data_IF_546281302294
#
_entry.id   IF_546281302294
#
_cell.length_a   1.000
_cell.length_b   1.000
_cell.length_c   1.000
_cell.angle_alpha   90.00
_cell.angle_beta   90.00
_cell.angle_gamma   90.00
#
_symmetry.space_group_name_H-M   'P 1'
#
loop_
_entity.id
_entity.type
_entity.pdbx_description
1 polymer ?
#
# COMPACT_ATOMS: atom_id res chain seq x y z
N UNK A 1 -3.18 -12.37 23.43
CA UNK A 1 -2.07 -11.66 23.14
C UNK A 1 -2.77 -10.37 23.84
N UNK A 2 -1.28 -9.54 24.31
CA UNK A 2 -1.70 -8.51 25.01
C UNK A 2 -1.37 -7.57 23.45
N UNK A 3 -2.56 -6.54 23.72
CA UNK A 3 -2.82 -5.69 22.62
C UNK A 3 -1.34 -4.34 22.68
N UNK A 4 -1.07 -4.22 21.67
CA UNK A 4 0.05 -3.01 21.86
C UNK A 4 -1.01 -1.57 21.09
N UNK A 5 -0.60 -0.31 21.13
CA UNK A 5 -0.47 0.69 20.46
C UNK A 5 0.77 0.96 20.16
N UNK A 6 0.67 1.51 18.14
CA UNK A 6 2.04 1.59 17.56
C UNK A 6 1.75 2.64 16.64
N UNK A 7 2.79 3.68 17.25
CA UNK A 7 2.80 4.51 16.19
C UNK A 7 3.97 4.34 14.95
N UNK A 8 3.58 4.52 14.13
CA UNK A 8 4.08 4.15 12.60
C UNK A 8 4.85 5.70 12.38
N UNK A 9 5.34 6.05 11.34
CA UNK A 9 6.29 6.99 11.06
C UNK A 9 6.44 7.04 9.54
N UNK A 10 6.79 8.28 9.24
CA UNK A 10 7.07 8.36 7.57
C UNK A 10 8.21 9.49 7.18
N UNK A 11 9.00 9.30 7.36
CA UNK A 11 10.27 10.95 7.29
C UNK A 11 9.71 11.79 5.71
N UNK A 12 10.78 12.84 5.87
CA UNK A 12 9.95 13.87 4.87
C UNK A 12 9.45 13.93 3.93
N UNK A 13 7.98 13.77 4.66
CA UNK A 13 6.59 13.91 4.40
C UNK A 13 6.05 14.41 5.22
N UNK A 14 5.24 15.60 4.96
CA UNK A 14 4.39 16.90 6.07
C UNK A 14 2.54 15.67 6.44
N UNK A 15 2.31 15.47 5.13
CA UNK A 15 1.06 14.35 4.94
C UNK A 15 1.74 12.95 4.00
N UNK A 16 0.91 11.66 4.20
CA UNK A 16 1.32 11.00 3.41
C UNK A 16 0.13 9.77 3.59
N UNK A 17 -0.73 9.72 2.35
CA UNK A 17 -1.72 8.30 2.34
C UNK A 17 -1.17 7.01 1.69
N UNK A 18 -1.01 6.12 2.41
CA UNK A 18 -0.20 4.83 1.93
C UNK A 18 -1.56 3.83 1.33
N UNK A 19 -1.57 3.29 0.16
CA UNK A 19 -2.72 2.46 -0.24
C UNK A 19 -2.11 0.64 0.25
N UNK A 20 -2.49 0.42 1.42
CA UNK A 20 -2.05 -1.37 1.66
C UNK A 20 -3.09 -2.32 0.81
N UNK A 21 -2.50 -3.41 -0.38
CA UNK A 21 -3.50 -4.05 -0.46
C UNK A 21 -3.64 -5.45 0.25
N UNK A 22 -4.94 -5.75 0.93
CA UNK A 22 -5.44 -6.31 2.05
C UNK A 22 -5.51 -7.72 1.15
N UNK A 23 -4.39 -9.22 0.95
CA UNK A 23 -5.05 -10.27 0.02
C UNK A 23 -5.07 -9.14 -1.44
N UNK A 24 -5.98 -10.40 -1.95
CA UNK A 24 -6.06 -10.19 -3.40
C UNK A 24 -7.00 -8.72 -4.08
N UNK A 25 -8.35 -8.51 -3.23
CA UNK A 25 -9.49 -7.76 -3.63
C UNK A 25 -8.84 -6.02 -2.62
N UNK A 26 -8.97 -6.50 -2.01
CA UNK A 26 -9.06 -5.14 -0.68
C UNK A 26 -8.11 -3.86 -0.93
N UNK A 27 -7.81 -3.03 -0.28
CA UNK A 27 -7.19 -1.87 -0.55
C UNK A 27 -7.99 -1.43 1.26
N UNK A 28 -6.50 -0.98 1.71
CA UNK A 28 -6.85 -0.26 3.10
C UNK A 28 -5.89 0.77 2.61
N UNK A 29 -6.98 2.35 3.09
CA UNK A 29 -5.93 3.43 3.52
C UNK A 29 -5.41 3.80 4.75
N UNK A 30 -4.34 3.96 4.80
CA UNK A 30 -3.53 5.05 6.17
C UNK A 30 -2.86 6.22 5.69
N UNK A 31 -3.73 7.28 6.52
CA UNK A 31 -3.38 8.25 6.50
C UNK A 31 -1.95 8.05 7.57
N UNK A 32 -0.69 9.18 7.04
CA UNK A 32 0.01 9.38 8.03
C UNK A 32 0.06 11.30 8.23
N UNK A 33 -0.15 11.86 8.96
CA UNK A 33 -0.28 13.17 9.35
C UNK A 33 1.33 13.80 10.08
N UNK A 34 0.92 15.14 10.65
CA UNK A 34 1.45 15.91 11.27
C UNK A 34 3.15 16.35 11.18
N UNK A 35 3.54 15.81 9.80
CA UNK A 35 4.34 15.78 9.51
C UNK A 35 5.38 17.56 9.15
N UNK A 36 6.44 17.31 9.62
CA UNK A 36 7.00 18.59 9.07
C UNK A 36 8.58 18.92 9.05
N UNK A 37 8.67 20.02 8.07
CA UNK A 37 9.91 19.97 7.24
C UNK A 37 10.44 21.58 7.27
N UNK A 38 11.11 21.42 8.45
CA UNK A 38 11.57 23.34 8.88
C UNK A 38 13.02 23.38 9.06
N UNK A 39 13.83 24.25 9.01
CA UNK A 39 14.98 24.59 9.31
C UNK A 39 15.47 24.38 10.69
N UNK A 40 14.84 24.26 11.72
CA UNK A 40 15.21 23.34 12.23
C UNK A 40 15.47 21.80 12.36
N UNK A 41 14.69 21.13 11.97
CA UNK A 41 14.22 19.60 11.20
C UNK A 41 13.20 19.07 10.36
N UNK A 42 13.69 17.76 10.47
CA UNK A 42 12.30 16.80 10.05
C UNK A 42 11.80 16.17 11.13
N UNK A 43 10.42 16.33 11.24
CA UNK A 43 9.59 15.60 11.68
C UNK A 43 8.79 14.72 11.04
N UNK A 44 8.90 13.41 11.51
CA UNK A 44 7.68 12.68 10.40
C UNK A 44 6.33 12.61 10.54
N UNK A 45 5.96 12.71 9.10
CA UNK A 45 4.36 12.32 9.32
C UNK A 45 3.93 11.21 9.95
N UNK A 46 3.06 10.98 10.97
CA UNK A 46 2.88 9.44 11.92
C UNK A 46 1.38 9.14 11.64
N UNK A 47 1.24 7.89 11.90
CA UNK A 47 0.24 7.16 12.17
C UNK A 47 0.09 6.17 13.49
N UNK A 48 -0.68 6.58 14.55
CA UNK A 48 -0.97 5.73 15.51
C UNK A 48 -2.30 4.97 16.01
N UNK A 49 -2.05 3.72 15.67
CA UNK A 49 -3.12 2.61 15.98
C UNK A 49 -3.11 1.72 16.90
N UNK A 50 -3.89 1.15 17.34
CA UNK A 50 -3.87 -0.11 18.41
C UNK A 50 -4.77 -1.43 17.38
N UNK A 51 -5.63 -1.26 16.70
CA UNK A 51 -5.99 -2.32 15.37
C UNK A 51 -4.72 -3.16 15.37
N UNK A 52 -4.78 -4.50 16.12
CA UNK A 52 -3.98 -5.30 15.14
C UNK A 52 -4.07 -5.94 14.07
N UNK A 53 -4.85 -5.68 13.62
CA UNK A 53 -5.17 -5.85 11.67
C UNK A 53 -4.83 -5.29 10.65
N UNK A 54 -4.39 -3.57 11.42
CA UNK A 54 -3.91 -2.49 10.91
C UNK A 54 -2.32 -2.78 10.94
N UNK A 55 -1.82 -3.19 12.66
CA UNK A 55 -0.61 -3.04 12.45
C UNK A 55 0.22 -4.58 11.84
N UNK A 56 -0.74 -5.41 11.86
CA UNK A 56 -1.62 -6.48 10.84
C UNK A 56 -0.62 -6.65 9.17
N UNK A 57 -1.36 -5.27 8.26
CA UNK A 57 -1.06 -5.41 7.02
C UNK A 57 -0.08 -4.42 6.94
N UNK A 58 0.25 -3.09 7.39
CA UNK A 58 1.30 -1.93 7.64
C UNK A 58 2.67 -2.95 7.97
N UNK A 59 3.12 -3.81 9.01
CA UNK A 59 4.29 -4.66 8.97
C UNK A 59 4.25 -6.14 8.00
N UNK A 60 3.55 -6.06 7.45
CA UNK A 60 3.54 -7.07 6.22
C UNK A 60 3.81 -6.38 5.15
N UNK A 61 2.92 -5.29 4.44
CA UNK A 61 3.45 -4.18 3.76
C UNK A 61 4.94 -4.26 3.26
N UNK A 62 4.97 -3.51 1.43
CA UNK A 62 6.50 -3.16 0.76
C UNK A 62 6.93 -2.00 1.36
N UNK A 63 6.02 -0.72 1.72
CA UNK A 63 6.63 0.02 2.15
C UNK A 63 6.96 -0.18 3.44
N UNK A 64 6.40 -0.97 4.92
CA UNK A 64 7.52 -1.25 5.73
C UNK A 64 8.87 -2.18 5.69
N UNK A 65 8.54 -3.40 4.87
CA UNK A 65 9.69 -4.01 4.59
C UNK A 65 11.00 -3.31 3.90
N UNK A 66 10.55 -2.51 3.07
CA UNK A 66 11.67 -1.20 2.04
C UNK A 66 11.92 -0.22 3.28
N UNK A 67 11.68 -0.30 4.36
CA UNK A 67 12.01 1.15 5.95
C UNK A 67 11.69 2.63 5.41
N UNK A 68 10.37 2.57 4.43
CA UNK A 68 9.65 3.82 4.05
C UNK A 68 9.15 3.86 5.11
N UNK A 69 8.47 3.44 5.87
CA UNK A 69 7.25 3.39 7.15
C UNK A 69 8.36 2.48 8.26
N UNK A 70 8.24 3.07 9.22
CA UNK A 70 8.91 2.28 10.44
C UNK A 70 8.33 2.56 11.76
N UNK A 71 8.41 1.71 12.86
CA UNK A 71 7.75 2.43 14.59
C UNK A 71 8.35 3.70 14.76
N UNK A 72 7.76 4.38 15.19
CA UNK A 72 8.14 5.85 16.04
C UNK A 72 7.85 5.24 17.73
N UNK A 73 7.24 5.03 17.71
CA UNK A 73 6.59 4.30 19.59
C UNK A 73 5.91 3.07 19.45
N UNK A 74 6.10 2.18 20.01
CA UNK A 74 5.38 0.86 21.42
C UNK A 74 4.79 1.41 22.14
N UNK A 75 3.47 1.15 22.75
CA UNK A 75 2.88 0.87 23.98
C UNK A 75 2.51 0.06 24.11
N UNK A 76 2.33 -1.18 25.48
CA UNK A 76 1.55 -2.15 25.55
C UNK A 76 0.26 -1.68 25.86
N UNK A 77 -0.93 -2.17 25.79
CA UNK A 77 -2.15 -2.61 26.38
C UNK A 77 -2.10 -3.68 27.27
N UNK A 78 -3.07 -3.06 28.25
CA UNK A 78 -3.41 -4.30 29.73
C UNK A 78 -4.77 -5.09 28.90
N UNK A 79 -5.38 -4.78 27.67
CA UNK A 79 -6.23 -5.32 27.37
C UNK A 79 -5.97 -6.73 26.48
N UNK A 80 -6.27 -7.41 26.41
CA UNK A 80 -6.02 -9.19 25.53
C UNK A 80 -7.09 -8.97 24.48
N UNK A 81 -6.37 -9.09 22.57
CA UNK A 81 -6.78 -9.96 21.89
C UNK A 81 -7.92 -11.21 21.91
N UNK A 82 -9.32 -10.92 22.04
CA UNK A 82 -10.35 -11.85 21.76
C UNK A 82 -10.20 -12.75 20.75
N UNK A 83 -9.25 -13.77 20.32
CA UNK A 83 -9.93 -14.27 18.80
C UNK A 83 -10.56 -15.13 18.99
N UNK A 84 -12.35 -15.06 19.04
CA UNK A 84 -13.26 -15.25 18.98
C UNK A 84 -13.21 -16.08 17.67
N UNK A 85 -12.98 -17.64 17.84
CA UNK A 85 -13.20 -18.68 16.46
C UNK A 85 -14.85 -18.98 16.03
N UNK A 86 -14.86 -18.89 15.14
CA UNK A 86 -16.84 -19.01 14.85
C UNK A 86 -16.52 -20.25 14.67
N UNK A 87 -16.77 -21.59 15.67
CA UNK A 87 -16.80 -22.67 15.51
C UNK A 87 -18.26 -23.47 15.68
N UNK A 88 -18.52 -24.17 14.45
CA UNK A 88 -20.26 -24.25 14.17
C UNK A 88 -20.60 -25.10 15.36
N UNK A 89 -21.47 -24.55 16.19
CA UNK A 89 -22.91 -25.54 16.65
C UNK A 89 -22.32 -25.57 17.96
N UNK A 90 -22.86 -25.22 18.74
CA UNK A 90 -23.56 -25.55 20.14
C UNK A 90 -24.45 -24.42 20.71
N UNK A 91 -25.61 -24.76 20.07
CA UNK A 91 -26.93 -23.74 21.30
C UNK A 91 -27.60 -24.45 22.49
N UNK A 92 -26.99 -23.37 23.21
CA UNK A 92 -27.87 -22.86 25.05
C UNK A 92 -27.61 -21.03 25.41
N UNK A 93 -29.15 -21.71 25.17
CA UNK A 93 -29.74 -20.12 25.49
C UNK A 93 -30.03 -20.00 27.15
N UNK A 94 -29.90 -19.10 27.66
CA UNK A 94 -31.23 -18.73 28.64
C UNK A 94 -30.19 -16.93 28.97
N UNK A 95 -31.50 -16.14 27.93
CA UNK A 95 -32.05 -15.52 29.30
C UNK A 95 -31.78 -14.72 30.32
N UNK A 96 -31.67 -13.43 30.60
CA UNK A 96 -33.26 -12.64 30.20
C UNK A 96 -33.30 -11.34 29.59
N UNK A 97 -34.16 -10.43 28.75
CA UNK A 97 -34.01 -9.81 28.26
C UNK A 97 -35.77 -9.38 28.62
N UNK A 98 -35.98 -8.08 29.31
CA UNK A 98 -37.57 -7.69 29.56
C UNK A 98 -37.07 -5.89 29.68
N UNK A 99 -38.58 -5.22 29.23
CA UNK A 99 -38.22 -4.36 28.43
C UNK A 99 -39.96 -3.23 28.57
N UNK A 100 -39.29 -1.51 28.53
CA UNK A 100 -40.12 -0.60 28.44
C UNK A 100 -39.18 0.68 27.86
N UNK A 101 -39.81 1.16 26.63
CA UNK A 101 -40.92 1.59 26.19
C UNK A 101 -41.34 2.67 27.33
N UNK A 102 -41.67 4.72 26.84
CA UNK A 102 -41.87 5.04 25.73
C UNK A 102 -41.87 6.43 26.07
N UNK A 103 -41.85 7.28 25.07
CA UNK A 103 -42.51 7.61 24.02
C UNK A 103 -42.11 8.86 23.44
N UNK A 104 -41.60 9.02 21.79
CA UNK A 104 -42.86 10.15 21.01
C UNK A 104 -42.71 11.80 21.41
N UNK A 105 -42.78 12.63 20.90
CA UNK A 105 -42.91 12.90 19.13
C UNK A 105 -42.11 14.23 18.96
N UNK A 106 -42.70 14.05 17.04
CA UNK A 106 -42.07 15.13 16.32
C UNK A 106 -41.74 16.66 16.09
N UNK A 107 -41.80 17.76 15.61
CA UNK A 107 -41.73 17.61 14.06
C UNK A 107 -40.77 18.55 13.36
N UNK A 108 -39.53 18.34 12.69
CA UNK A 108 -39.77 18.66 11.31
C UNK A 108 -39.76 20.20 10.81
N UNK A 109 -38.86 20.51 9.93
CA UNK A 109 -39.09 21.83 8.79
C UNK A 109 -37.68 21.75 8.60
N UNK A 110 -37.19 21.70 7.23
CA UNK A 110 -37.04 21.98 5.82
C UNK A 110 -36.33 23.68 5.89
N UNK A 111 -36.44 23.78 4.38
CA UNK A 111 -35.67 24.87 3.49
C UNK A 111 -34.00 25.99 4.24
N UNK A 112 -33.21 26.06 3.69
CA UNK A 112 -32.76 26.98 2.99
C UNK A 112 -33.09 28.37 2.89
N UNK A 113 -32.53 28.96 2.72
CA UNK A 113 -31.91 30.80 1.96
C UNK A 113 -30.73 30.59 2.40
N UNK A 114 -30.07 31.84 1.11
CA UNK A 114 -28.83 32.05 1.01
C UNK A 114 -29.04 34.13 1.82
N UNK A 115 -27.96 34.56 1.97
CA UNK A 115 -27.24 35.61 1.80
C UNK A 115 -26.14 36.11 1.25
N UNK A 116 -25.38 36.88 1.10
CA UNK A 116 -24.12 37.63 1.06
C UNK A 116 -24.03 38.60 2.69
N UNK A 117 -22.72 39.21 2.65
CA UNK A 117 -22.67 40.94 3.33
C UNK A 117 -21.41 41.73 3.27
N UNK A 118 -20.97 42.03 2.55
CA UNK A 118 -19.94 43.23 2.38
C UNK A 118 -18.10 42.95 3.15
N UNK A 119 -17.39 43.11 2.48
CA UNK A 119 -17.06 44.17 2.17
C UNK A 119 -16.43 45.81 3.31
N UNK A 120 -15.42 46.49 2.90
CA UNK A 120 -14.33 46.89 2.67
C UNK A 120 -13.17 46.49 3.02
N UNK A 121 -12.03 47.23 2.39
CA UNK A 121 -11.12 48.02 1.62
C UNK A 121 -9.49 48.21 1.84
N UNK A 122 -9.41 47.54 0.65
CA UNK A 122 -8.74 48.64 0.04
C UNK A 122 -7.61 49.97 0.57
N UNK A 123 -6.51 50.31 0.42
CA UNK A 123 -5.84 49.97 -1.23
C UNK A 123 -4.11 49.68 -0.88
N UNK A 124 -2.80 49.59 -1.86
CA UNK A 124 -2.60 50.34 -2.81
C UNK A 124 -1.58 49.85 -3.93
N UNK A 125 -1.64 49.62 -5.10
CA UNK A 125 -0.35 49.82 -5.54
C UNK A 125 0.51 49.32 -5.80
N UNK A 126 1.62 48.76 -6.53
CA UNK A 126 2.76 49.73 -7.72
C UNK A 126 3.62 48.48 -8.34
N UNK A 127 3.41 48.95 -9.51
CA UNK A 127 3.70 48.12 -10.77
C UNK A 127 5.44 48.41 -10.61
N UNK A 128 6.17 46.97 -11.61
CA UNK A 128 6.77 47.19 -12.50
C UNK A 128 6.31 45.92 -13.61
N UNK A 129 6.76 45.56 -14.88
CA UNK A 129 6.78 44.86 -15.51
C UNK A 129 7.81 44.99 -16.80
N UNK A 130 8.53 43.87 -17.11
CA UNK A 130 9.49 43.78 -17.94
C UNK A 130 9.34 41.89 -18.60
N UNK A 131 8.83 42.29 -19.85
CA UNK A 131 8.74 41.46 -20.91
C UNK A 131 10.54 40.94 -21.76
N UNK A 132 10.90 39.92 -21.98
CA UNK A 132 12.01 39.52 -23.30
C UNK A 132 11.80 38.79 -23.55
N UNK A 133 12.05 38.76 -25.34
CA UNK A 133 11.59 37.39 -26.03
C UNK A 133 13.12 37.27 -26.90
N UNK A 134 13.29 36.42 -27.75
CA UNK A 134 14.20 36.29 -28.33
C UNK A 134 15.74 35.67 -28.19
N UNK A 135 16.39 34.39 -28.47
CA UNK A 135 16.08 34.17 -30.29
C UNK A 135 16.28 32.47 -30.49
N UNK A 136 15.46 32.44 -31.66
CA UNK A 136 15.60 31.46 -32.88
C UNK A 136 16.93 30.80 -33.19
N UNK A 137 16.54 29.99 -34.12
CA UNK A 137 17.69 29.38 -35.07
C UNK A 137 19.02 29.05 -34.77
N UNK A 138 19.08 28.16 -35.40
CA UNK A 138 19.76 27.30 -36.38
C UNK A 138 19.32 25.58 -36.59
N UNK A 139 19.48 25.72 -38.20
CA UNK A 139 18.48 24.51 -38.94
C UNK A 139 19.48 24.04 -39.58
N UNK A 140 19.71 22.37 -39.35
CA UNK A 140 20.02 21.66 -40.39
C UNK A 140 20.43 19.87 -39.94
N UNK A 141 19.79 19.40 -40.34
CA UNK A 141 19.43 18.38 -41.77
C UNK A 141 20.41 17.48 -42.28
N UNK A 142 20.52 16.20 -42.08
CA UNK A 142 19.76 15.39 -42.80
C UNK A 142 19.90 14.13 -42.26
N UNK A 143 18.71 13.07 -42.54
CA UNK A 143 18.24 11.63 -42.76
C UNK A 143 19.85 10.59 -42.55
N UNK A 144 19.21 9.18 -42.22
CA UNK A 144 17.70 9.11 -42.28
C UNK A 144 17.63 7.42 -41.76
N UNK A 145 16.45 6.80 -41.72
CA UNK A 145 15.81 5.38 -41.98
C UNK A 145 17.03 4.35 -41.11
N UNK A 146 16.05 3.18 -40.19
CA UNK A 146 15.22 2.48 -40.23
C UNK A 146 15.23 1.77 -38.77
N UNK A 147 14.18 1.24 -38.18
CA UNK A 147 12.61 0.92 -38.75
C UNK A 147 11.71 0.67 -38.02
N UNK A 148 10.59 0.71 -38.28
CA UNK A 148 8.93 0.38 -37.38
C UNK A 148 9.32 -0.28 -36.04
N UNK A 149 8.98 0.43 -34.56
CA UNK A 149 8.31 -0.35 -33.72
C UNK A 149 6.85 -0.01 -33.42
N UNK A 150 5.59 -1.07 -34.03
CA UNK A 150 4.57 -0.94 -34.15
C UNK A 150 3.62 -1.84 -33.28
N UNK A 151 2.74 -1.71 -31.77
CA UNK A 151 1.64 -2.63 -31.61
C UNK A 151 2.45 -3.51 -30.74
N UNK A 152 1.04 -4.23 -29.71
CA UNK A 152 0.01 -3.25 -29.59
C UNK A 152 -0.74 -3.35 -28.06
N UNK A 153 -1.69 -2.33 -27.59
CA UNK A 153 -2.38 -3.01 -26.32
C UNK A 153 -3.62 -3.88 -27.08
N UNK A 154 -3.44 -5.37 -26.24
CA UNK A 154 -4.86 -6.12 -26.34
C UNK A 154 -4.70 -7.31 -25.72
N UNK A 155 -5.13 -7.19 -24.18
CA UNK A 155 -6.10 -7.75 -24.16
C UNK A 155 -6.15 -9.54 -23.50
N UNK A 156 -6.75 -9.72 -22.25
CA UNK A 156 -7.28 -10.26 -21.48
C UNK A 156 -6.95 -11.53 -22.17
N UNK A 157 -5.60 -12.66 -21.40
CA UNK A 157 -5.35 -13.60 -21.22
C UNK A 157 -5.01 -14.25 -19.27
N UNK A 158 -6.44 -14.96 -18.90
CA UNK A 158 -6.32 -15.68 -17.59
C UNK A 158 -5.38 -16.95 -17.15
N UNK A 159 -4.20 -16.76 -16.87
CA UNK A 159 -3.68 -18.29 -16.17
C UNK A 159 -3.81 -18.41 -14.84
N UNK A 160 -4.56 -19.66 -14.29
CA UNK A 160 -4.92 -19.71 -13.17
C UNK A 160 -3.34 -20.48 -12.27
N UNK A 161 -2.77 -20.18 -11.95
CA UNK A 161 -1.55 -20.76 -10.99
C UNK A 161 -1.96 -21.30 -9.87
N UNK A 162 -2.58 -22.17 -9.14
CA UNK A 162 -2.73 -22.83 -7.88
C UNK A 162 -1.65 -22.86 -7.32
N UNK A 163 -1.65 -22.13 -5.87
CA UNK A 163 -0.59 -22.52 -4.87
C UNK A 163 -1.62 -23.68 -4.43
N UNK A 164 -0.32 -25.00 -4.31
CA UNK A 164 -0.57 -26.05 -3.60
C UNK A 164 0.06 -25.97 -1.82
N UNK A 165 -0.88 -26.55 -1.16
CA UNK A 165 -0.65 -26.34 0.36
C UNK A 165 0.19 -27.85 0.94
N UNK A 166 1.27 -27.36 1.34
CA UNK A 166 2.03 -28.20 2.45
C UNK A 166 2.62 -29.51 2.44
N UNK A 167 3.56 -29.94 2.84
CA UNK A 167 3.99 -30.78 3.61
C UNK A 167 5.41 -31.00 4.24
N UNK A 168 5.73 -31.02 5.50
CA UNK A 168 6.53 -31.86 6.56
C UNK A 168 8.11 -31.43 6.19
N UNK A 169 8.61 -30.72 5.03
CA UNK A 169 9.95 -30.20 5.45
C UNK A 169 9.96 -28.59 4.72
N UNK A 170 10.90 -27.73 5.14
CA UNK A 170 11.08 -26.86 5.51
C UNK A 170 10.69 -25.72 4.06
N UNK A 171 10.97 -26.46 3.09
CA UNK A 171 11.23 -25.78 1.47
C UNK A 171 9.75 -25.18 0.74
N UNK A 172 9.29 -24.54 0.31
CA UNK A 172 8.25 -24.36 -0.58
C UNK A 172 8.46 -24.54 -2.01
N UNK A 173 7.87 -25.55 -2.20
CA UNK A 173 8.09 -26.16 -4.04
C UNK A 173 7.47 -25.24 -4.60
N UNK A 174 7.94 -25.38 -6.19
CA UNK A 174 6.97 -24.60 -6.84
C UNK A 174 7.21 -24.69 -8.32
N UNK A 175 6.46 -25.49 -9.06
CA UNK A 175 5.93 -26.29 -10.40
C UNK A 175 6.43 -25.46 -11.40
N UNK A 176 7.90 -25.35 -11.87
CA UNK A 176 8.16 -24.11 -13.13
C UNK A 176 8.68 -25.18 -14.42
N UNK A 177 8.26 -25.07 -15.40
CA UNK A 177 8.90 -25.89 -16.54
C UNK A 177 9.83 -25.19 -17.31
N UNK A 178 10.65 -23.84 -17.31
CA UNK A 178 11.18 -23.19 -17.83
C UNK A 178 12.92 -22.50 -17.07
N UNK A 179 13.16 -22.43 -17.43
CA UNK A 179 14.62 -21.11 -16.75
C UNK A 179 14.33 -19.97 -17.00
N UNK A 180 13.35 -19.73 -17.77
CA UNK A 180 13.34 -18.30 -17.90
C UNK A 180 11.76 -17.72 -16.89
N UNK A 181 10.99 -18.60 -16.88
CA UNK A 181 10.28 -18.52 -16.23
C UNK A 181 9.84 -18.65 -14.21
N UNK A 182 11.52 -19.45 -14.17
CA UNK A 182 12.15 -19.17 -12.55
C UNK A 182 12.73 -18.07 -12.49
N UNK A 183 13.18 -17.60 -13.47
CA UNK A 183 13.79 -15.76 -13.32
C UNK A 183 12.87 -15.13 -13.33
N UNK A 184 11.51 -15.22 -13.77
CA UNK A 184 11.03 -14.27 -13.47
C UNK A 184 9.93 -14.59 -12.17
N UNK A 185 9.64 -15.89 -11.90
CA UNK A 185 9.82 -16.18 -10.60
C UNK A 185 10.72 -15.09 -9.47
N UNK A 186 11.56 -15.73 -9.15
CA UNK A 186 13.07 -15.20 -8.72
C UNK A 186 12.38 -13.44 -8.64
N UNK A 187 12.36 -13.14 -9.47
CA UNK A 187 12.37 -11.40 -9.77
C UNK A 187 11.20 -10.59 -9.29
N UNK A 188 9.80 -11.84 -8.94
CA UNK A 188 8.58 -11.15 -8.79
C UNK A 188 8.63 -10.90 -7.44
N UNK A 189 9.05 -12.49 -6.94
CA UNK A 189 8.79 -12.99 -5.07
C UNK A 189 9.94 -12.07 -4.39
N UNK A 190 11.17 -11.95 -5.11
CA UNK A 190 12.13 -11.42 -4.09
C UNK A 190 12.95 -9.73 -4.76
N UNK A 191 12.44 -9.70 -5.96
CA UNK A 191 12.76 -7.94 -6.60
C UNK A 191 14.36 -8.23 -7.17
N UNK A 192 15.04 -9.23 -6.98
CA UNK A 192 16.17 -9.94 -7.96
C UNK A 192 15.93 -9.67 -9.62
N UNK A 193 16.84 -9.03 -10.20
CA UNK A 193 17.28 -8.59 -11.40
C UNK A 193 17.45 -10.20 -12.44
N UNK A 194 16.59 -10.14 -13.34
CA UNK A 194 16.75 -11.58 -14.42
C UNK A 194 18.02 -11.84 -14.73
N UNK A 195 18.92 -10.65 -14.66
CA UNK A 195 20.57 -10.46 -15.52
C UNK A 195 21.57 -11.26 -14.28
N UNK A 196 21.25 -10.97 -13.17
CA UNK A 196 21.97 -11.81 -12.24
C UNK A 196 21.75 -13.56 -12.89
N UNK A 197 20.93 -13.89 -12.85
CA UNK A 197 20.33 -15.37 -13.26
C UNK A 197 21.60 -15.96 -14.06
N UNK A 198 22.32 -15.82 -14.60
CA UNK A 198 23.47 -16.83 -16.12
C UNK A 198 23.53 -17.86 -16.00
N UNK A 199 22.84 -18.39 -15.11
CA UNK A 199 22.77 -20.24 -15.89
C UNK A 199 21.98 -21.18 -14.73
N UNK A 200 21.48 -22.07 -15.28
CA UNK A 200 20.64 -22.74 -14.41
C UNK A 200 20.76 -23.38 -13.02
N UNK A 201 22.50 -22.92 -12.82
CA UNK A 201 22.86 -23.59 -11.29
C UNK A 201 22.50 -22.40 -10.44
N UNK A 202 22.75 -21.49 -11.01
CA UNK A 202 22.84 -20.05 -10.44
C UNK A 202 21.17 -19.74 -9.87
N UNK A 203 20.05 -19.99 -10.83
CA UNK A 203 18.51 -20.04 -9.86
C UNK A 203 18.42 -21.04 -9.06
N UNK A 204 18.72 -22.11 -9.01
CA UNK A 204 18.58 -23.32 -8.35
C UNK A 204 19.50 -22.86 -6.86
N UNK A 205 20.69 -22.59 -6.89
CA UNK A 205 21.51 -22.28 -5.65
C UNK A 205 21.00 -20.66 -4.92
N UNK A 206 20.09 -19.82 -5.45
CA UNK A 206 19.65 -18.91 -4.96
C UNK A 206 17.73 -19.42 -4.02
N UNK A 207 17.46 -20.40 -5.04
CA UNK A 207 16.35 -20.65 -4.93
C UNK A 207 16.53 -21.84 -3.34
N UNK A 208 17.11 -22.54 -3.30
CA UNK A 208 17.68 -23.56 -1.84
C UNK A 208 18.49 -22.18 -1.00
N UNK A 209 19.08 -21.28 -1.17
CA UNK A 209 19.04 -20.02 0.00
C UNK A 209 17.80 -19.22 0.23
N UNK A 210 16.78 -19.40 -0.27
CA UNK A 210 15.60 -19.09 -0.15
C UNK A 210 14.66 -19.94 0.51
N UNK A 211 15.16 -21.42 0.38
CA UNK A 211 14.44 -22.75 0.74
C UNK A 211 13.29 -22.92 -0.01
N UNK A 212 12.89 -22.43 -1.61
CA UNK A 212 12.68 -22.49 -2.84
C UNK A 212 13.10 -24.13 -3.63
N UNK A 213 12.32 -24.82 -4.18
CA UNK A 213 12.75 -25.92 -4.56
C UNK A 213 11.79 -26.03 -5.96
N UNK A 214 12.55 -26.15 -7.12
CA UNK A 214 11.92 -25.99 -8.47
C UNK A 214 11.52 -27.25 -8.77
N UNK A 215 10.48 -27.17 -9.32
CA UNK A 215 9.69 -28.67 -9.74
C UNK A 215 9.57 -28.69 -11.38
N UNK A 216 10.20 -29.64 -11.89
CA UNK A 216 9.87 -29.58 -13.83
C UNK A 216 11.31 -29.13 -14.46
N UNK A 217 11.99 -28.46 -13.11
CA UNK A 217 13.14 -28.26 -13.65
C UNK A 217 14.45 -28.72 -13.77
N UNK A 218 14.55 -30.29 -14.35
CA UNK A 218 15.04 -31.19 -13.85
C UNK A 218 16.33 -30.54 -15.51
#
# INVERSE_FOLDING_TARGET
MKKRKITYGISGMMECQIVIKIGNTSKMNVLFSDGSITATGITPATFTTDNFMVQHAIERSHDFKNGRIYIVRSIELNEEVKIERNNPTSEKKDSEIKPLKTKTKVVSTEKTEENKGNEDDETADQNTSEENKGNEDDETADQNTSEENKGNEDDLGIVQVTEIESATDGKTKVDIADLESAKQYLSETFGEAKSNFRSKKSVLEFAESKNIEFVGLS
#
